data_IF_124385374705
#
_entry.id   IF_124385374705
#
_cell.length_a   1.000
_cell.length_b   1.000
_cell.length_c   1.000
_cell.angle_alpha   90.00
_cell.angle_beta   90.00
_cell.angle_gamma   90.00
#
_symmetry.space_group_name_H-M   'P 1'
#
loop_
_entity.id
_entity.type
_entity.pdbx_description
1 polymer ?
#
# COMPACT_ATOMS: atom_id res chain seq x y z
N UNK A 1 5.28 -3.54 -12.34
CA UNK A 1 5.93 -4.01 -11.62
C UNK A 1 4.55 -4.35 -10.69
N UNK A 2 4.85 -6.00 -9.97
CA UNK A 2 3.54 -5.99 -9.13
C UNK A 2 4.40 -5.70 -7.72
N UNK A 3 3.45 -5.05 -6.90
CA UNK A 3 4.38 -5.05 -5.37
C UNK A 3 3.77 -6.36 -4.67
N UNK A 4 5.46 -6.75 -4.68
CA UNK A 4 5.70 -8.03 -3.29
C UNK A 4 5.15 -7.92 -2.56
N UNK A 5 5.18 -7.05 -1.23
CA UNK A 5 4.84 -6.42 -0.42
C UNK A 5 3.04 -6.62 -0.03
N UNK A 6 2.57 -6.22 -0.96
CA UNK A 6 0.89 -6.49 -0.86
C UNK A 6 0.51 -7.85 -1.29
N UNK A 7 1.78 -9.01 -2.15
CA UNK A 7 1.24 -10.59 -1.95
C UNK A 7 1.59 -11.06 -0.48
N UNK A 8 2.47 -10.37 0.02
CA UNK A 8 2.87 -11.22 1.54
C UNK A 8 1.70 -10.95 2.26
N UNK A 9 1.70 -9.56 2.64
CA UNK A 9 0.47 -9.05 3.00
C UNK A 9 -0.84 -9.94 3.15
N UNK A 10 -1.28 -9.90 1.97
CA UNK A 10 -2.71 -9.88 1.47
C UNK A 10 -2.39 -12.13 2.23
N UNK A 11 -1.80 -12.50 2.13
CA UNK A 11 -1.97 -13.89 2.78
C UNK A 11 -1.74 -13.82 4.35
N UNK A 12 -1.24 -12.30 4.74
CA UNK A 12 -1.16 -13.01 6.73
C UNK A 12 -2.32 -13.18 7.30
N UNK A 13 -2.44 -14.28 8.80
CA UNK A 13 -3.52 -14.50 9.06
C UNK A 13 -4.24 -13.23 9.55
N UNK A 14 -4.40 -12.39 10.11
CA UNK A 14 -4.75 -11.06 10.29
C UNK A 14 -5.51 -10.47 9.78
N UNK A 15 -5.16 -10.86 8.16
CA UNK A 15 -6.03 -10.43 7.16
C UNK A 15 -7.02 -11.85 6.23
N UNK A 16 -6.59 -13.08 5.99
CA UNK A 16 -7.49 -13.80 5.68
C UNK A 16 -8.67 -13.64 6.70
N UNK A 17 -8.43 -13.89 8.46
CA UNK A 17 -9.41 -13.07 9.08
C UNK A 17 -10.73 -12.44 8.69
N UNK A 18 -9.99 -10.92 9.00
CA UNK A 18 -10.80 -9.70 8.93
C UNK A 18 -11.04 -9.54 7.20
N UNK A 19 -10.16 -9.83 6.37
CA UNK A 19 -11.08 -9.51 4.67
C UNK A 19 -11.41 -10.48 4.44
N UNK A 20 -12.96 -11.18 4.10
CA UNK A 20 -13.35 -12.57 3.32
C UNK A 20 -12.57 -12.15 1.82
N UNK A 21 -12.85 -11.50 1.06
CA UNK A 21 -11.93 -11.62 -0.58
C UNK A 21 -10.85 -11.88 -0.25
N UNK A 22 -9.98 -11.87 0.96
CA UNK A 22 -7.93 -12.72 0.94
C UNK A 22 -8.51 -14.03 1.51
N UNK A 23 -9.45 -14.78 1.22
CA UNK A 23 -9.52 -15.97 1.91
C UNK A 23 -9.36 -17.09 0.59
N UNK A 24 -9.53 -16.35 -0.10
CA UNK A 24 -8.66 -17.19 -1.56
C UNK A 24 -7.94 -16.56 -2.33
N UNK A 25 -6.75 -17.33 -1.70
CA UNK A 25 -4.85 -16.26 -2.30
C UNK A 25 -4.95 -16.53 -3.79
N UNK A 26 -5.62 -17.67 -4.65
CA UNK A 26 -5.17 -17.94 -5.89
C UNK A 26 -6.24 -16.39 -6.05
N UNK A 27 -7.75 -16.43 -6.00
CA UNK A 27 -8.25 -15.14 -7.27
C UNK A 27 -7.71 -13.98 -6.32
N UNK A 28 -6.92 -13.77 -5.17
CA UNK A 28 -7.07 -12.45 -4.40
C UNK A 28 -5.43 -11.91 -5.09
N UNK A 29 -4.72 -12.69 -5.26
CA UNK A 29 -3.54 -12.60 -6.56
C UNK A 29 -3.53 -12.33 -7.80
N UNK A 30 -4.46 -13.21 -8.59
CA UNK A 30 -4.88 -12.91 -9.96
C UNK A 30 -5.60 -11.46 -9.97
N UNK A 31 -6.63 -11.21 -9.18
CA UNK A 31 -7.16 -9.73 -8.98
C UNK A 31 -6.29 -8.62 -8.98
N UNK A 32 -5.08 -8.92 -7.87
CA UNK A 32 -3.93 -7.87 -7.84
C UNK A 32 -3.30 -7.84 -8.95
N UNK A 33 -2.88 -8.76 -9.46
CA UNK A 33 -1.73 -8.82 -11.14
C UNK A 33 -3.12 -7.71 -12.37
N UNK A 34 -4.07 -8.26 -12.42
CA UNK A 34 -5.23 -8.09 -13.37
C UNK A 34 -5.17 -6.53 -13.25
N UNK A 35 -5.22 -5.92 -11.63
CA UNK A 35 -5.70 -4.69 -11.44
C UNK A 35 -4.09 -3.97 -11.74
N UNK A 36 -3.09 -3.94 -11.53
CA UNK A 36 -1.35 -3.58 -11.77
C UNK A 36 -1.44 -3.87 -13.43
N UNK A 37 -2.22 -4.62 -14.07
CA UNK A 37 -2.12 -4.66 -15.75
C UNK A 37 -2.83 -3.64 -16.02
N UNK A 38 -4.00 -3.80 -15.87
CA UNK A 38 -5.11 -2.55 -16.81
C UNK A 38 -4.85 -1.15 -15.65
N UNK A 39 -4.70 -1.05 -14.82
CA UNK A 39 -4.11 0.35 -13.99
C UNK A 39 -3.40 0.61 -13.39
N UNK A 40 -3.19 2.05 -13.68
CA UNK A 40 -2.37 2.66 -12.32
C UNK A 40 -2.23 3.04 -11.29
N UNK A 41 -1.66 2.21 -10.09
CA UNK A 41 -2.18 2.43 -8.75
C UNK A 41 -1.60 3.08 -7.98
N UNK A 42 -0.10 3.96 -8.49
CA UNK A 42 0.59 4.56 -7.73
C UNK A 42 1.35 5.80 -8.39
N UNK A 43 1.16 6.45 -7.92
CA UNK A 43 1.88 7.63 -8.58
C UNK A 43 3.46 7.52 -8.47
N UNK A 44 4.64 8.48 -9.57
CA UNK A 44 5.52 7.96 -9.22
C UNK A 44 6.23 9.38 -8.40
N UNK A 45 7.76 8.96 -8.05
CA UNK A 45 8.43 9.70 -7.18
C UNK A 45 8.51 11.08 -8.46
N UNK A 46 8.12 12.28 -6.92
CA UNK A 46 7.87 13.80 -8.13
C UNK A 46 6.10 13.63 -8.96
N UNK A 47 6.14 12.93 -9.26
CA UNK A 47 4.39 12.92 -9.62
C UNK A 47 3.39 14.37 -9.57
N UNK A 48 3.40 14.67 -8.15
CA UNK A 48 2.63 15.56 -7.16
C UNK A 48 3.26 16.26 -6.54
N UNK A 49 2.87 17.62 -7.24
CA UNK A 49 4.20 18.74 -6.44
C UNK A 49 2.90 19.93 -5.62
N UNK A 50 1.89 19.28 -5.18
CA UNK A 50 0.90 20.18 -4.39
C UNK A 50 2.06 20.47 -3.05
N UNK A 51 1.55 21.25 -2.47
CA UNK A 51 2.60 22.05 -1.05
C UNK A 51 2.07 20.81 -0.18
N UNK A 52 1.06 20.67 -0.02
CA UNK A 52 0.06 20.14 0.99
C UNK A 52 0.07 18.77 0.82
N UNK A 53 1.14 17.74 0.16
CA UNK A 53 0.96 16.44 0.03
C UNK A 53 2.54 15.43 0.12
N UNK A 54 2.77 14.60 0.54
CA UNK A 54 3.71 13.51 0.88
C UNK A 54 3.12 12.31 0.52
N UNK A 55 4.38 11.85 -0.31
CA UNK A 55 4.67 10.39 -0.46
C UNK A 55 5.27 9.81 0.34
N UNK A 56 4.54 8.39 0.94
CA UNK A 56 5.31 8.14 2.01
C UNK A 56 5.49 6.35 1.57
N UNK A 57 6.65 5.77 1.84
CA UNK A 57 6.79 4.39 1.56
C UNK A 57 6.89 3.79 2.76
N UNK A 58 6.16 3.35 3.67
CA UNK A 58 6.38 2.68 4.93
C UNK A 58 6.36 0.88 4.79
N UNK A 59 7.07 0.21 4.08
CA UNK A 59 7.05 -0.99 3.87
C UNK A 59 8.34 -1.41 5.07
N UNK A 60 9.28 -0.01 5.10
CA UNK A 60 9.75 -0.44 6.44
C UNK A 60 10.01 0.38 7.53
N UNK A 61 9.00 1.08 7.42
CA UNK A 61 8.28 2.20 8.93
C UNK A 61 7.96 1.51 9.68
N UNK A 62 8.03 1.98 11.17
CA UNK A 62 7.20 1.51 12.18
C UNK A 62 5.55 2.21 11.75
N UNK A 63 4.70 2.30 13.01
CA UNK A 63 3.40 2.99 12.66
C UNK A 63 3.43 4.20 13.49
N UNK A 64 4.63 4.25 14.32
CA UNK A 64 5.31 5.65 15.50
C UNK A 64 5.85 6.74 13.91
N UNK A 65 6.96 6.23 13.35
CA UNK A 65 7.67 6.50 12.33
C UNK A 65 6.96 7.30 11.43
N UNK A 66 5.91 6.92 10.52
CA UNK A 66 5.20 7.07 9.51
C UNK A 66 4.00 8.32 10.21
N UNK A 67 3.65 8.09 11.47
CA UNK A 67 2.72 8.87 12.26
C UNK A 67 3.42 10.69 12.22
N UNK A 68 4.76 10.32 12.70
CA UNK A 68 5.80 11.46 12.80
C UNK A 68 5.98 12.38 11.50
N UNK A 69 6.74 11.35 10.42
CA UNK A 69 6.92 11.78 9.57
C UNK A 69 4.99 12.94 8.81
N UNK A 70 4.30 12.03 8.78
CA UNK A 70 3.01 12.81 8.53
C UNK A 70 2.81 14.32 9.63
N UNK A 71 3.06 14.16 10.48
CA UNK A 71 2.68 15.31 11.60
C UNK A 71 3.65 16.37 11.29
N UNK A 72 5.10 16.33 10.98
CA UNK A 72 5.96 16.94 10.50
C UNK A 72 5.74 17.73 9.33
N UNK A 73 5.12 16.99 8.40
CA UNK A 73 5.16 17.52 7.22
C UNK A 73 3.69 18.66 7.19
N UNK A 74 2.86 18.19 7.92
CA UNK A 74 1.31 18.71 7.90
C UNK A 74 1.41 20.17 9.01
N UNK A 75 2.31 20.07 9.98
CA UNK A 75 2.76 20.78 11.45
C UNK A 75 0.98 20.52 12.35
N UNK A 76 1.04 19.54 12.58
CA UNK A 76 0.13 18.83 13.56
C UNK A 76 0.35 18.48 15.17
#
# INVERSE_FOLDING_TARGET
MINQERLKRNITPHRLEHKPLKRNEVQSEQNLRETFKNHRLNSGEGEIKAEQYVRINNTNKSAVETAKLIKRTFNL
#
